data_IF_741186052102
#
_entry.id   IF_741186052102
#
_cell.length_a   1.000
_cell.length_b   1.000
_cell.length_c   1.000
_cell.angle_alpha   90.00
_cell.angle_beta   90.00
_cell.angle_gamma   90.00
#
_symmetry.space_group_name_H-M   'P 1'
#
loop_
_entity.id
_entity.type
_entity.pdbx_description
1 polymer ?
#
# COMPACT_ATOMS: atom_id res chain seq x y z
N UNK A 1 -2.18 10.44 -26.21
CA UNK A 1 -3.44 9.70 -25.50
C UNK A 1 -3.31 11.03 -24.11
N UNK A 2 -4.28 11.75 -23.75
CA UNK A 2 -4.05 12.40 -22.56
C UNK A 2 -4.21 11.82 -21.16
N UNK A 3 -4.05 11.75 -19.96
CA UNK A 3 -4.87 11.04 -18.87
C UNK A 3 -5.30 12.54 -18.31
N UNK A 4 -6.59 11.85 -17.87
CA UNK A 4 -7.05 12.90 -16.43
C UNK A 4 -7.12 12.08 -15.55
N UNK A 5 -6.94 13.08 -14.44
CA UNK A 5 -7.72 12.71 -13.03
C UNK A 5 -9.26 13.02 -12.96
N UNK A 6 -10.06 12.12 -12.60
CA UNK A 6 -11.44 12.52 -12.50
C UNK A 6 -11.57 12.76 -10.64
N UNK A 7 -12.21 13.43 -10.55
CA UNK A 7 -12.42 14.25 -8.41
C UNK A 7 -12.75 12.98 -8.54
N UNK A 8 -12.56 12.20 -7.19
CA UNK A 8 -13.42 11.22 -6.96
C UNK A 8 -13.97 11.71 -5.51
N UNK A 9 -15.57 11.35 -5.25
CA UNK A 9 -16.40 11.65 -4.43
C UNK A 9 -15.57 11.62 -3.14
N UNK A 10 -15.55 12.33 -1.86
CA UNK A 10 -14.43 12.40 -0.77
C UNK A 10 -15.69 11.65 -0.01
N UNK A 11 -15.02 9.88 0.03
CA UNK A 11 -15.72 9.34 1.41
C UNK A 11 -15.48 9.37 2.54
N UNK A 12 -16.43 9.76 3.22
CA UNK A 12 -16.43 10.48 4.24
C UNK A 12 -15.42 9.09 4.97
N UNK A 13 -14.27 9.13 5.37
CA UNK A 13 -13.42 8.48 6.59
C UNK A 13 -14.70 8.18 7.98
N UNK A 14 -14.54 6.84 7.55
CA UNK A 14 -14.85 6.44 8.77
C UNK A 14 -14.34 6.74 10.10
N UNK A 15 -15.35 7.01 11.28
CA UNK A 15 -15.22 7.80 12.07
C UNK A 15 -14.30 6.84 12.91
N UNK A 16 -13.48 7.76 13.61
CA UNK A 16 -12.52 6.96 14.50
C UNK A 16 -12.88 6.03 15.39
N UNK A 17 -13.92 6.24 15.65
CA UNK A 17 -14.47 5.03 16.56
C UNK A 17 -15.09 3.28 15.78
N UNK A 18 -14.83 3.67 14.29
CA UNK A 18 -15.19 2.13 13.79
C UNK A 18 -13.62 1.56 13.57
N UNK A 19 -14.35 0.22 14.96
CA UNK A 19 -13.60 -1.06 15.13
C UNK A 19 -12.58 -1.60 13.57
N UNK A 20 -11.77 -1.17 13.40
CA UNK A 20 -11.06 -1.79 11.90
C UNK A 20 -10.12 -3.20 11.97
N UNK A 21 -10.60 -4.05 11.63
CA UNK A 21 -9.46 -4.98 11.62
C UNK A 21 -8.33 -4.84 11.40
N UNK A 22 -7.33 -5.67 12.61
CA UNK A 22 -6.16 -5.44 12.60
C UNK A 22 -5.38 -6.37 11.71
N UNK A 23 -5.10 -5.71 10.57
CA UNK A 23 -4.32 -6.96 9.50
C UNK A 23 -2.96 -7.22 9.82
N UNK A 24 -2.31 -6.45 10.70
CA UNK A 24 -0.93 -6.22 10.95
C UNK A 24 -0.87 -7.74 11.67
N UNK A 25 -1.86 -7.86 12.79
CA UNK A 25 -1.87 -8.89 13.61
C UNK A 25 -2.63 -10.39 12.51
N UNK A 26 -3.09 -10.42 11.59
CA UNK A 26 -3.71 -11.44 11.37
C UNK A 26 -3.30 -11.86 9.80
N UNK A 27 -2.98 -10.41 9.11
CA UNK A 27 -2.48 -11.07 7.38
C UNK A 27 -0.75 -11.56 7.37
N UNK A 28 -0.42 -11.97 6.30
CA UNK A 28 0.90 -12.21 5.68
C UNK A 28 1.23 -11.56 4.72
N UNK A 29 2.11 -11.09 4.36
CA UNK A 29 2.33 -10.51 3.65
C UNK A 29 3.82 -11.32 2.36
N UNK A 30 3.22 -11.77 1.05
CA UNK A 30 4.46 -12.28 0.35
C UNK A 30 4.23 -11.65 -1.12
N UNK A 31 5.93 -11.77 -1.40
CA UNK A 31 5.89 -10.48 -2.83
C UNK A 31 6.69 -11.47 -3.41
N UNK A 32 6.89 -11.41 -4.90
CA UNK A 32 7.45 -12.31 -6.05
C UNK A 32 9.08 -11.76 -5.61
N UNK A 33 9.03 -10.39 -5.66
CA UNK A 33 10.55 -9.78 -5.54
C UNK A 33 10.33 -8.48 -4.82
N UNK A 34 11.72 -7.94 -3.85
CA UNK A 34 12.18 -7.29 -3.19
C UNK A 34 13.20 -6.26 -3.51
N UNK A 35 13.57 -5.16 -3.63
CA UNK A 35 14.54 -4.45 -2.97
C UNK A 35 15.04 -4.54 -1.87
N UNK A 36 15.90 -4.36 -1.75
CA UNK A 36 16.67 -4.59 -0.50
C UNK A 36 16.68 -3.16 0.40
N UNK A 37 16.73 -2.15 -0.19
CA UNK A 37 16.90 -0.80 -0.09
C UNK A 37 15.36 -0.21 0.26
N UNK A 38 14.13 -0.84 -0.48
CA UNK A 38 12.56 -0.27 -0.07
C UNK A 38 11.76 -1.69 0.39
N UNK A 39 11.76 -2.52 1.67
CA UNK A 39 11.47 -3.44 1.88
C UNK A 39 9.64 -3.06 1.97
N UNK A 40 8.91 -4.38 2.27
CA UNK A 40 7.50 -4.27 2.37
C UNK A 40 6.68 -4.14 3.62
N UNK A 41 7.83 -3.74 4.27
CA UNK A 41 7.57 -2.97 5.51
C UNK A 41 7.75 -1.84 5.53
N UNK A 42 8.43 -1.37 4.77
CA UNK A 42 8.32 0.37 4.53
C UNK A 42 6.76 0.85 3.77
N UNK A 43 6.13 -0.13 3.28
CA UNK A 43 4.65 0.38 2.79
C UNK A 43 3.73 0.49 3.73
N UNK A 44 4.15 -0.37 5.04
CA UNK A 44 2.77 -0.86 6.29
C UNK A 44 3.55 0.04 7.54
N UNK A 45 4.59 1.18 7.33
CA UNK A 45 4.98 2.01 8.23
C UNK A 45 4.11 3.34 7.87
N UNK A 46 3.41 3.55 9.15
CA UNK A 46 3.27 5.69 8.57
C UNK A 46 3.54 6.60 8.54
N UNK A 47 3.16 7.53 7.86
CA UNK A 47 4.13 8.60 7.42
C UNK A 47 5.25 8.62 7.22
N UNK A 48 6.21 9.09 5.72
CA UNK A 48 7.57 9.09 5.73
C UNK A 48 8.50 7.54 5.63
N UNK A 49 7.92 6.65 5.58
CA UNK A 49 8.69 6.09 4.90
C UNK A 49 8.70 5.81 3.34
N UNK A 50 10.17 5.46 2.78
CA UNK A 50 10.23 5.11 1.74
C UNK A 50 9.19 4.22 0.49
N UNK A 51 8.42 3.68 0.90
CA UNK A 51 7.58 2.57 0.56
C UNK A 51 8.11 1.31 -0.11
N UNK A 52 7.53 0.20 -0.20
CA UNK A 52 8.15 -0.93 -0.89
C UNK A 52 8.26 -0.71 -2.49
N UNK A 53 9.46 -1.22 -3.12
CA UNK A 53 9.41 -1.72 -4.09
C UNK A 53 10.26 -3.00 -4.93
N UNK A 54 9.77 -3.17 -6.06
CA UNK A 54 10.08 -5.01 -6.36
C UNK A 54 11.51 -4.62 -6.98
N UNK A 55 12.75 -5.20 -7.04
CA UNK A 55 13.84 -5.84 -7.61
C UNK A 55 13.99 -5.84 -8.73
N UNK A 56 13.18 -6.47 -9.26
CA UNK A 56 12.87 -6.75 -10.79
C UNK A 56 11.58 -6.39 -11.53
N UNK A 57 11.20 -6.40 -12.52
CA UNK A 57 9.67 -6.65 -13.73
C UNK A 57 9.06 -7.58 -13.08
N UNK A 58 8.45 -7.27 -13.34
CA UNK A 58 7.25 -8.63 -12.72
C UNK A 58 5.93 -8.50 -13.82
N UNK A 59 5.41 -9.83 -14.05
CA UNK A 59 4.17 -9.57 -14.69
C UNK A 59 3.27 -9.25 -14.11
N UNK A 60 2.56 -8.44 -14.94
CA UNK A 60 1.22 -7.51 -14.67
C UNK A 60 0.00 -8.10 -15.19
N UNK A 61 -0.95 -9.49 -14.39
CA UNK A 61 -1.97 -10.00 -15.01
C UNK A 61 -3.31 -9.00 -14.21
#
# INVERSE_FOLDING_TARGET
MRKRISPQPQRESPSANTAWLDLEALARVEVTSEDAAHPIESALLTVGATGWRAQSPGEQT
#
